data_IF_483558602976
#
_entry.id   IF_483558602976
#
_cell.length_a   1.000
_cell.length_b   1.000
_cell.length_c   1.000
_cell.angle_alpha   90.00
_cell.angle_beta   90.00
_cell.angle_gamma   90.00
#
_symmetry.space_group_name_H-M   'P 1'
#
loop_
_entity.id
_entity.type
_entity.pdbx_description
1 polymer ?
#
# COMPACT_ATOMS: atom_id res chain seq x y z
N UNK A 1 -4.50 10.14 38.83
CA UNK A 1 -3.73 11.00 38.52
C UNK A 1 -3.93 10.89 36.66
N UNK A 2 -3.33 11.97 36.44
CA UNK A 2 -2.94 12.14 34.95
C UNK A 2 -1.42 11.58 34.15
N UNK A 3 -1.71 11.29 32.63
CA UNK A 3 -0.78 11.07 32.00
C UNK A 3 -0.44 12.38 30.64
N UNK A 4 0.35 12.54 30.26
CA UNK A 4 0.15 13.05 29.02
C UNK A 4 0.90 12.46 27.76
N UNK A 5 -0.07 12.54 26.83
CA UNK A 5 0.46 11.78 25.66
C UNK A 5 0.39 12.92 24.27
N UNK A 6 1.47 12.34 23.41
CA UNK A 6 1.61 13.05 21.98
C UNK A 6 1.22 12.10 21.33
N UNK A 7 0.96 12.26 20.29
CA UNK A 7 0.33 11.66 18.98
C UNK A 7 0.09 12.64 17.38
N UNK A 8 0.93 11.81 16.62
CA UNK A 8 0.85 13.38 15.36
C UNK A 8 0.49 14.45 15.62
N UNK A 9 1.56 15.02 16.64
CA UNK A 9 1.24 16.64 17.04
C UNK A 9 -0.03 16.75 17.96
N UNK A 10 -0.48 16.11 18.14
CA UNK A 10 -1.58 16.33 19.35
C UNK A 10 -0.94 15.71 20.24
N UNK A 11 -1.59 16.76 21.75
CA UNK A 11 -1.40 16.39 23.21
C UNK A 11 -2.74 15.50 23.49
N UNK A 12 -2.88 14.62 24.37
CA UNK A 12 -4.04 14.36 24.94
C UNK A 12 -3.94 14.05 26.59
N UNK A 13 -4.37 13.83 27.04
CA UNK A 13 -4.51 13.78 28.87
C UNK A 13 -5.46 12.01 28.96
N UNK A 14 -4.86 10.95 29.94
CA UNK A 14 -5.57 10.24 30.57
C UNK A 14 -5.13 9.84 32.00
N UNK A 15 -6.42 9.68 32.27
CA UNK A 15 -5.98 9.57 33.77
C UNK A 15 -5.76 8.04 33.92
N UNK A 16 -5.00 7.73 35.12
CA UNK A 16 -4.20 7.04 35.21
C UNK A 16 -3.91 6.15 37.16
N UNK A 17 -4.36 4.84 36.71
CA UNK A 17 -4.37 4.31 38.83
C UNK A 17 -2.65 4.11 38.72
N UNK A 18 -1.87 4.82 39.71
CA UNK A 18 -0.72 4.36 39.89
C UNK A 18 -0.82 4.80 41.73
N UNK A 19 -0.85 3.22 42.28
CA UNK A 19 -0.55 3.29 43.77
C UNK A 19 -1.76 2.92 44.47
N UNK A 20 -1.85 1.75 45.65
CA UNK A 20 -2.90 1.61 46.39
C UNK A 20 -2.64 2.79 47.84
N UNK A 21 -3.86 3.60 47.69
CA UNK A 21 -4.27 4.59 48.83
C UNK A 21 -5.71 3.99 49.53
N UNK A 22 -5.57 3.04 50.18
CA UNK A 22 -6.49 2.62 51.37
C UNK A 22 -7.05 3.71 51.38
N UNK A 23 -8.00 4.65 51.29
CA UNK A 23 -9.10 5.52 51.86
C UNK A 23 -10.10 5.68 51.58
N UNK A 24 -11.22 4.93 52.49
CA UNK A 24 -12.24 5.19 51.95
C UNK A 24 -13.25 6.51 52.19
N UNK A 25 -13.62 7.24 50.91
CA UNK A 25 -14.98 8.15 50.89
C UNK A 25 -15.80 8.20 50.26
N UNK A 26 -17.26 7.91 50.83
CA UNK A 26 -18.44 7.87 49.69
C UNK A 26 -18.36 9.18 49.35
N UNK A 27 -18.48 9.66 47.90
CA UNK A 27 -19.65 10.80 47.54
C UNK A 27 -20.09 10.15 46.18
N UNK A 28 -21.20 10.18 46.23
CA UNK A 28 -22.34 9.93 45.20
C UNK A 28 -22.40 10.73 44.07
N UNK A 29 -22.61 10.31 42.85
CA UNK A 29 -22.82 10.99 41.60
C UNK A 29 -22.55 10.35 40.60
N UNK A 30 -23.14 10.17 39.53
CA UNK A 30 -23.55 9.92 38.17
C UNK A 30 -22.58 9.11 37.23
N UNK A 31 -23.16 8.22 36.78
CA UNK A 31 -22.69 7.57 35.31
C UNK A 31 -21.19 7.27 34.79
N UNK A 32 -21.22 6.19 34.49
CA UNK A 32 -20.15 5.74 33.80
C UNK A 32 -18.73 5.02 34.09
N UNK A 33 -18.76 4.27 34.48
CA UNK A 33 -17.51 3.23 34.95
C UNK A 33 -16.28 3.42 34.06
N UNK A 34 -15.56 4.47 34.06
CA UNK A 34 -14.13 4.26 33.24
C UNK A 34 -13.41 3.42 34.27
N UNK A 35 -12.98 2.03 34.26
CA UNK A 35 -11.85 1.80 34.55
C UNK A 35 -10.53 2.68 34.61
N UNK A 36 -9.97 3.04 35.35
CA UNK A 36 -8.75 3.39 35.26
C UNK A 36 -7.47 2.23 34.89
N UNK A 37 -6.83 3.03 33.88
CA UNK A 37 -5.96 1.84 33.48
C UNK A 37 -4.92 1.90 34.48
N UNK A 38 -4.56 0.72 35.42
CA UNK A 38 -3.60 0.13 36.46
C UNK A 38 -2.43 -0.51 35.46
N UNK A 39 -2.68 -1.29 34.28
CA UNK A 39 -1.40 -1.93 33.27
C UNK A 39 -1.33 -1.75 32.39
N UNK A 40 -0.09 -2.14 31.79
CA UNK A 40 0.51 -1.46 30.41
C UNK A 40 -0.79 -1.88 28.97
N UNK A 41 -1.01 -3.20 29.23
CA UNK A 41 -2.77 -3.28 28.49
C UNK A 41 -3.92 -2.87 28.15
N UNK A 42 -4.47 -1.58 29.45
CA UNK A 42 -5.34 -1.37 29.86
C UNK A 42 -4.66 0.37 29.28
N UNK A 43 -3.46 0.69 29.48
CA UNK A 43 -3.23 2.10 29.20
C UNK A 43 -3.22 1.88 27.42
N UNK A 44 -2.60 1.18 26.90
CA UNK A 44 -2.64 0.45 25.25
C UNK A 44 -4.00 0.96 24.73
N UNK A 45 -5.15 -0.01 25.41
CA UNK A 45 -6.29 0.08 25.14
C UNK A 45 -6.98 1.23 24.88
N UNK A 46 -6.35 2.35 26.25
CA UNK A 46 -7.45 3.76 26.03
C UNK A 46 -6.70 4.49 25.44
N UNK A 47 -5.56 4.49 25.28
CA UNK A 47 -4.69 5.32 24.05
C UNK A 47 -5.17 4.81 22.48
N UNK A 48 -5.11 3.47 22.04
CA UNK A 48 -5.85 2.89 20.91
C UNK A 48 -7.61 3.33 20.90
N UNK A 49 -8.56 3.64 21.63
CA UNK A 49 -9.56 4.38 21.81
C UNK A 49 -9.24 5.66 21.24
N UNK A 50 -8.38 6.66 21.39
CA UNK A 50 -8.40 7.90 22.06
C UNK A 50 -7.54 8.51 20.59
N UNK A 51 -6.61 7.46 20.43
CA UNK A 51 -5.36 7.67 18.73
C UNK A 51 -5.99 6.45 17.51
N UNK A 52 -6.80 6.11 17.93
CA UNK A 52 -7.52 5.08 16.65
C UNK A 52 -6.19 4.23 16.62
N UNK A 53 -4.82 4.35 17.19
CA UNK A 53 -3.76 3.15 17.10
C UNK A 53 -3.92 1.70 17.11
N UNK A 54 -3.21 1.04 16.47
CA UNK A 54 -3.26 -0.18 16.52
C UNK A 54 -2.55 -0.94 17.97
N UNK A 55 -3.28 -1.31 19.25
CA UNK A 55 -2.48 -1.87 20.08
C UNK A 55 -1.34 -2.45 19.67
N UNK A 56 -1.01 -3.24 19.31
CA UNK A 56 0.10 -4.40 18.73
C UNK A 56 0.81 -3.74 18.08
N UNK A 57 0.38 -2.76 17.51
CA UNK A 57 1.90 -2.19 16.59
C UNK A 57 2.16 -0.42 17.24
N UNK A 58 1.51 -0.50 18.33
CA UNK A 58 1.86 1.10 19.09
C UNK A 58 2.98 0.92 19.90
N UNK A 59 4.23 1.96 19.90
CA UNK A 59 5.50 2.11 20.65
C UNK A 59 5.18 3.15 21.51
N UNK A 60 5.51 2.74 22.47
CA UNK A 60 5.12 4.43 23.71
C UNK A 60 6.64 4.33 23.82
N UNK A 61 6.48 5.79 23.83
CA UNK A 61 8.25 6.30 24.27
C UNK A 61 8.49 7.13 25.53
N UNK A 62 8.70 6.79 26.08
CA UNK A 62 9.25 7.85 27.59
C UNK A 62 10.38 8.01 27.78
N UNK A 63 10.90 9.64 28.37
CA UNK A 63 11.86 9.84 28.49
C UNK A 63 13.35 9.33 27.27
N UNK A 64 12.95 9.13 25.98
CA UNK A 64 13.88 8.61 24.83
C UNK A 64 14.11 7.07 25.07
N UNK A 65 13.42 6.58 25.78
CA UNK A 65 13.35 5.23 25.74
C UNK A 65 11.94 4.49 25.67
N UNK A 66 12.10 3.12 24.64
CA UNK A 66 10.89 2.28 24.41
C UNK A 66 10.54 1.73 25.47
N UNK A 67 9.27 1.90 25.94
CA UNK A 67 8.76 0.83 27.10
C UNK A 67 8.59 -0.52 26.14
N UNK A 68 8.96 -1.58 26.44
CA UNK A 68 9.07 -2.97 25.89
C UNK A 68 9.00 -3.53 27.44
N UNK A 69 7.77 -4.01 27.62
CA UNK A 69 7.08 -4.73 29.05
C UNK A 69 5.98 -5.39 28.86
N UNK A 70 5.45 -6.80 29.07
CA UNK A 70 4.39 -7.53 29.50
C UNK A 70 3.08 -6.75 29.20
N UNK A 71 2.03 -6.77 28.78
CA UNK A 71 0.64 -6.16 28.73
C UNK A 71 0.29 -6.14 30.54
N UNK A 72 0.14 -7.58 30.90
CA UNK A 72 0.08 -7.52 32.09
C UNK A 72 1.41 -6.51 33.24
N UNK A 73 2.42 -5.86 32.99
CA UNK A 73 2.87 -5.22 33.85
C UNK A 73 2.44 -3.65 34.43
N UNK A 74 2.40 -3.76 35.62
CA UNK A 74 1.57 -2.24 36.05
C UNK A 74 2.16 -1.50 35.66
N UNK A 75 1.79 -0.12 35.81
CA UNK A 75 2.13 1.06 34.93
C UNK A 75 3.22 1.94 36.39
N UNK A 76 2.64 1.18 37.66
CA UNK A 76 3.54 1.37 38.18
C UNK A 76 5.89 0.78 38.42
N UNK A 77 5.41 -0.34 38.02
CA UNK A 77 6.80 -1.17 37.78
C UNK A 77 7.07 -0.42 36.68
N UNK A 78 6.70 -0.02 35.53
CA UNK A 78 7.43 1.07 34.14
C UNK A 78 7.52 2.18 35.38
N UNK A 79 7.38 2.70 36.05
CA UNK A 79 7.93 3.52 36.56
C UNK A 79 6.99 5.03 36.64
N UNK A 80 5.88 4.69 35.73
CA UNK A 80 4.90 5.88 35.09
C UNK A 80 4.66 7.01 36.49
N UNK A 81 5.06 7.55 36.54
CA UNK A 81 4.57 9.00 37.66
C UNK A 81 3.22 9.73 36.89
N UNK A 82 2.55 10.30 37.84
CA UNK A 82 1.86 11.81 37.66
C UNK A 82 2.53 13.19 37.00
N UNK A 83 1.54 13.43 35.69
CA UNK A 83 2.56 14.47 34.81
C UNK A 83 3.34 13.55 33.89
N UNK A 84 3.94 12.72 34.16
CA UNK A 84 4.62 12.14 32.98
C UNK A 84 4.15 12.66 31.24
N UNK A 85 5.29 12.44 30.40
CA UNK A 85 5.18 12.64 29.13
C UNK A 85 5.56 11.48 28.42
N UNK A 86 4.92 10.83 27.45
CA UNK A 86 4.84 10.14 26.66
C UNK A 86 4.65 10.20 25.18
N UNK A 87 5.90 9.67 24.47
CA UNK A 87 4.92 9.83 22.58
C UNK A 87 4.87 8.77 22.44
N UNK A 88 3.39 8.21 21.90
CA UNK A 88 2.73 7.35 20.81
C UNK A 88 2.86 7.52 19.82
N UNK A 89 3.56 6.43 19.43
CA UNK A 89 4.24 6.24 18.15
C UNK A 89 3.53 4.57 17.70
N UNK A 90 2.34 4.62 16.71
CA UNK A 90 1.54 3.65 16.22
C UNK A 90 0.94 3.78 15.00
N UNK A 91 0.80 3.04 14.06
CA UNK A 91 0.26 3.08 12.85
C UNK A 91 -1.81 2.60 13.11
N UNK A 92 -2.41 3.20 12.33
CA UNK A 92 -3.67 2.77 12.78
C UNK A 92 -3.99 0.95 12.03
N UNK A 93 -4.50 0.12 12.83
CA UNK A 93 -4.80 -1.31 12.43
C UNK A 93 -5.66 -1.48 10.96
N UNK A 94 -5.81 -0.40 10.68
CA UNK A 94 -7.41 -1.21 9.45
C UNK A 94 -6.28 -0.97 8.45
N UNK A 95 -5.74 -2.24 8.50
CA UNK A 95 -5.58 -2.72 7.12
C UNK A 95 -6.43 -2.41 5.79
N UNK A 96 -6.01 -1.80 5.00
CA UNK A 96 -6.62 -0.88 3.93
C UNK A 96 -6.79 -2.12 2.91
N UNK A 97 -7.94 -3.69 3.56
CA UNK A 97 -7.74 -4.66 2.24
C UNK A 97 -8.17 -4.10 0.81
N UNK A 98 -8.58 -2.78 0.16
CA UNK A 98 -8.92 -2.51 -0.81
C UNK A 98 -6.96 -2.26 -1.42
N UNK A 99 -6.32 -1.50 -0.88
CA UNK A 99 -4.50 -0.98 -1.05
C UNK A 99 -4.24 -2.12 -1.11
N UNK A 100 -4.47 -3.20 -0.19
CA UNK A 100 -3.87 -4.61 -0.93
C UNK A 100 -4.19 -5.62 -1.56
N UNK A 101 -5.58 -5.37 -1.40
CA UNK A 101 -5.91 -5.76 -3.25
C UNK A 101 -5.25 -5.60 -4.06
N UNK A 102 -4.79 -4.08 -4.54
CA UNK A 102 -4.04 -3.29 -5.59
C UNK A 102 -2.80 -3.42 -5.45
N UNK A 103 -2.02 -3.52 -3.99
CA UNK A 103 -0.55 -3.85 -3.78
C UNK A 103 -0.30 -5.51 -4.98
N UNK A 104 -1.08 -6.30 -4.04
CA UNK A 104 -1.17 -7.55 -4.90
C UNK A 104 -1.24 -7.69 -6.17
N UNK A 105 -1.92 -7.13 -6.69
CA UNK A 105 -2.51 -7.20 -8.13
C UNK A 105 -1.49 -6.77 -9.06
N UNK A 106 -0.67 -5.78 -8.95
CA UNK A 106 0.56 -4.86 -9.18
C UNK A 106 1.20 -5.24 -9.13
N UNK A 107 1.96 -6.77 -8.07
CA UNK A 107 3.33 -7.29 -7.85
C UNK A 107 2.51 -8.53 -9.12
N UNK A 108 1.61 -9.69 -9.17
CA UNK A 108 1.64 -10.45 -9.52
C UNK A 108 1.36 -10.00 -11.39
N UNK A 109 0.51 -8.66 -11.82
CA UNK A 109 0.30 -8.83 -12.99
C UNK A 109 1.59 -7.42 -13.56
N UNK A 110 1.59 -6.31 -12.73
CA UNK A 110 1.71 -5.42 -13.58
C UNK A 110 3.32 -5.62 -13.79
N UNK A 111 3.87 -6.14 -13.32
CA UNK A 111 5.59 -6.29 -13.17
C UNK A 111 5.78 -7.29 -14.24
N UNK A 112 4.96 -8.47 -14.58
CA UNK A 112 4.83 -9.56 -15.41
C UNK A 112 4.81 -8.97 -16.83
N UNK A 113 3.76 -8.02 -16.81
CA UNK A 113 3.32 -7.03 -18.24
C UNK A 113 4.51 -6.37 -18.40
N UNK A 114 4.92 -5.96 -18.00
CA UNK A 114 6.64 -4.67 -18.06
C UNK A 114 7.56 -5.72 -18.60
N UNK A 115 7.70 -6.91 -17.88
CA UNK A 115 8.40 -7.77 -18.58
C UNK A 115 8.37 -8.46 -19.99
N UNK A 116 7.01 -8.69 -20.25
CA UNK A 116 6.82 -9.41 -21.46
C UNK A 116 7.00 -7.64 -22.35
N UNK A 117 6.56 -6.62 -21.92
CA UNK A 117 6.80 -5.93 -23.00
C UNK A 117 8.12 -5.36 -23.46
N UNK A 118 9.16 -5.08 -22.53
CA UNK A 118 10.46 -5.78 -22.46
C UNK A 118 10.97 -6.54 -23.34
N UNK A 119 10.72 -7.73 -22.89
CA UNK A 119 11.07 -8.76 -23.75
C UNK A 119 10.72 -8.84 -25.77
N UNK A 120 9.09 -7.98 -25.82
CA UNK A 120 8.89 -7.77 -27.05
C UNK A 120 9.64 -6.54 -27.93
N UNK A 121 10.23 -5.52 -26.84
CA UNK A 121 11.18 -4.42 -27.71
C UNK A 121 12.68 -4.59 -27.66
N UNK A 122 12.95 -5.56 -27.31
CA UNK A 122 14.35 -6.42 -27.18
C UNK A 122 14.54 -7.12 -28.63
N UNK A 123 13.45 -8.08 -28.86
CA UNK A 123 13.12 -8.99 -29.79
C UNK A 123 12.79 -7.94 -30.90
N UNK A 124 12.16 -6.88 -31.03
CA UNK A 124 12.16 -6.48 -32.06
C UNK A 124 13.50 -5.08 -32.50
N UNK A 125 13.97 -4.91 -31.65
CA UNK A 125 15.51 -4.63 -31.65
C UNK A 125 16.11 -4.95 -32.53
N UNK A 126 16.17 -6.84 -32.56
CA UNK A 126 17.14 -7.58 -32.69
C UNK A 126 16.85 -7.79 -33.85
N UNK A 127 15.36 -8.10 -34.34
CA UNK A 127 14.93 -8.28 -35.79
C UNK A 127 15.17 -7.31 -36.76
N UNK A 128 14.92 -5.98 -36.31
CA UNK A 128 15.95 -4.73 -37.48
C UNK A 128 16.91 -4.90 -37.38
N UNK A 129 17.92 -5.94 -36.96
CA UNK A 129 19.49 -6.04 -37.40
C UNK A 129 19.64 -6.38 -38.56
N UNK A 130 18.40 -6.96 -39.09
CA UNK A 130 18.50 -7.47 -40.25
C UNK A 130 19.51 -9.27 -40.31
N UNK A 131 19.47 -9.96 -39.19
CA UNK A 131 20.57 -11.10 -39.62
C UNK A 131 19.28 -12.52 -40.23
N UNK A 132 18.05 -12.25 -40.13
CA UNK A 132 17.56 -13.79 -40.74
C UNK A 132 17.18 -12.71 -42.10
N UNK A 133 17.11 -13.62 -43.16
CA UNK A 133 16.55 -13.54 -44.66
C UNK A 133 15.43 -14.72 -44.93
N UNK A 134 14.54 -14.46 -46.04
CA UNK A 134 13.98 -15.64 -46.33
C UNK A 134 12.65 -15.98 -45.58
N UNK A 135 12.37 -17.45 -45.17
CA UNK A 135 11.51 -17.96 -44.54
C UNK A 135 11.24 -17.66 -43.35
N UNK A 136 12.65 -17.82 -42.41
CA UNK A 136 12.81 -17.53 -41.12
C UNK A 136 12.56 -16.15 -40.87
N UNK A 137 12.86 -14.90 -41.43
CA UNK A 137 12.76 -13.80 -41.17
C UNK A 137 10.79 -13.53 -40.90
N UNK A 138 10.50 -14.52 -42.31
CA UNK A 138 9.21 -13.93 -42.83
C UNK A 138 8.06 -14.59 -41.10
N UNK A 139 8.86 -16.13 -40.86
CA UNK A 139 8.32 -16.79 -39.30
C UNK A 139 8.19 -15.70 -38.46
N UNK A 140 9.63 -14.82 -38.13
CA UNK A 140 9.67 -14.04 -37.47
C UNK A 140 8.58 -12.61 -37.11
N UNK A 141 8.58 -11.90 -38.34
CA UNK A 141 7.61 -11.39 -38.52
C UNK A 141 5.82 -11.92 -37.78
N UNK A 142 5.56 -12.97 -38.78
CA UNK A 142 4.30 -13.35 -38.32
C UNK A 142 4.11 -13.49 -37.05
N UNK A 143 5.20 -14.02 -36.05
CA UNK A 143 5.26 -14.24 -34.62
C UNK A 143 5.31 -12.49 -33.98
N UNK A 144 6.60 -11.57 -34.60
CA UNK A 144 6.03 -10.58 -33.53
C UNK A 144 4.79 -10.03 -33.93
N UNK A 145 4.45 -10.11 -35.09
CA UNK A 145 3.20 -9.49 -35.06
C UNK A 145 1.80 -9.93 -33.89
N UNK A 146 1.75 -11.27 -34.20
CA UNK A 146 1.01 -11.41 -33.03
C UNK A 146 1.41 -11.20 -31.67
N UNK A 147 2.57 -11.84 -31.43
CA UNK A 147 2.98 -10.90 -29.45
C UNK A 147 2.25 -9.84 -29.58
N UNK A 148 2.85 -8.35 -30.44
CA UNK A 148 2.11 -7.20 -30.23
C UNK A 148 0.86 -7.12 -29.91
N UNK A 149 0.31 -8.17 -30.93
CA UNK A 149 -1.72 -8.46 -30.45
C UNK A 149 -2.30 -8.63 -29.68
N UNK A 150 -1.40 -9.58 -29.01
CA UNK A 150 -1.34 -10.29 -27.72
C UNK A 150 -1.26 -9.83 -26.67
N UNK A 151 -0.67 -8.43 -26.89
CA UNK A 151 0.14 -7.71 -25.69
C UNK A 151 -0.89 -6.85 -25.28
N UNK A 152 -1.48 -5.87 -26.58
CA UNK A 152 -2.50 -5.19 -26.33
C UNK A 152 -3.65 -5.99 -26.02
N UNK A 153 -4.25 -6.70 -26.24
CA UNK A 153 -5.37 -7.83 -25.53
C UNK A 153 -5.21 -7.89 -24.21
N UNK A 154 -3.99 -8.43 -23.50
CA UNK A 154 -3.93 -8.64 -22.22
C UNK A 154 -3.36 -7.73 -21.54
N UNK A 155 -3.11 -6.31 -22.06
CA UNK A 155 -2.75 -5.60 -21.28
C UNK A 155 -4.73 -4.78 -21.30
N UNK A 156 -5.35 -4.48 -22.36
CA UNK A 156 -6.71 -4.73 -22.32
C UNK A 156 -7.98 -5.66 -21.12
N UNK A 157 -7.31 -6.54 -21.06
CA UNK A 157 -7.62 -7.75 -20.03
C UNK A 157 -7.52 -7.20 -18.52
N UNK A 158 -6.19 -6.79 -18.42
CA UNK A 158 -5.69 -6.31 -17.24
C UNK A 158 -6.86 -4.77 -16.77
N UNK A 159 -6.63 -4.11 -17.52
CA UNK A 159 -7.13 -2.78 -17.08
C UNK A 159 -9.08 -3.14 -17.09
N UNK A 160 -9.67 -4.08 -17.41
CA UNK A 160 -11.06 -4.77 -17.29
C UNK A 160 -10.94 -5.32 -16.08
N UNK A 161 -9.55 -5.88 -15.19
CA UNK A 161 -10.21 -6.85 -14.35
C UNK A 161 -9.85 -5.56 -13.06
N UNK A 162 -8.79 -4.46 -12.94
CA UNK A 162 -8.62 -3.78 -12.45
C UNK A 162 -9.78 -2.74 -11.98
N UNK A 163 -10.62 -2.58 -13.04
CA UNK A 163 -11.73 -1.80 -13.31
C UNK A 163 -13.06 -2.61 -12.11
N UNK A 164 -12.91 -4.33 -12.48
CA UNK A 164 -13.98 -4.80 -11.70
C UNK A 164 -13.47 -5.16 -10.10
N UNK A 165 -12.12 -4.77 -9.69
CA UNK A 165 -11.82 -4.85 -8.41
C UNK A 165 -12.57 -4.18 -7.04
N UNK A 166 -13.49 -4.62 -6.38
CA UNK A 166 -13.56 -4.07 -5.55
C UNK A 166 -13.21 -3.79 -4.11
N UNK A 167 -12.40 -2.07 -4.32
CA UNK A 167 -11.90 -1.28 -3.69
C UNK A 167 -12.74 -0.72 -1.85
N UNK A 168 -13.47 -0.92 -2.55
CA UNK A 168 -14.53 -0.43 -0.40
C UNK A 168 -14.66 -1.72 0.06
N UNK A 169 -14.39 -1.44 1.17
CA UNK A 169 -15.30 -2.35 2.36
C UNK A 169 -16.18 -1.36 3.44
N UNK A 170 -17.34 -2.13 3.42
CA UNK A 170 -18.62 -1.47 4.30
C UNK A 170 -17.59 -0.81 4.97
N UNK A 171 -16.77 -1.07 6.27
CA UNK A 171 -15.92 0.13 7.30
C UNK A 171 -14.89 0.81 6.46
N UNK A 172 -14.77 1.18 5.44
CA UNK A 172 -13.72 2.06 5.05
C UNK A 172 -14.26 3.48 4.94
N UNK A 173 -13.05 4.20 5.57
CA UNK A 173 -13.57 5.95 6.08
C UNK A 173 -13.16 6.22 4.33
N UNK A 174 -13.46 7.50 4.62
CA UNK A 174 -13.45 8.15 2.70
C UNK A 174 -11.94 8.53 2.49
N UNK A 175 -11.09 8.48 3.31
CA UNK A 175 -9.96 8.92 3.37
C UNK A 175 -9.11 7.93 3.03
N UNK A 176 -9.34 6.54 3.10
CA UNK A 176 -9.01 5.51 2.89
C UNK A 176 -9.39 4.81 0.94
N UNK A 177 -11.14 5.42 0.99
CA UNK A 177 -11.38 4.87 -0.14
C UNK A 177 -10.92 6.05 -1.43
N UNK A 178 -10.83 7.30 -0.88
CA UNK A 178 -9.81 8.33 -1.52
C UNK A 178 -8.36 7.76 -2.02
N UNK A 179 -7.31 7.58 -1.18
CA UNK A 179 -6.16 6.89 -1.85
C UNK A 179 -6.37 5.39 -2.23
N UNK A 180 -7.50 4.70 -2.24
CA UNK A 180 -7.47 3.78 -3.25
C UNK A 180 -8.07 3.53 -4.50
N UNK A 181 -9.19 4.85 -5.00
CA UNK A 181 -9.07 5.35 -5.98
C UNK A 181 -8.04 5.78 -6.79
N UNK A 182 -7.49 6.66 -6.09
CA UNK A 182 -6.00 7.47 -6.46
C UNK A 182 -4.79 6.35 -6.61
N UNK A 183 -4.66 4.90 -6.08
CA UNK A 183 -3.84 3.98 -6.42
C UNK A 183 -4.37 3.21 -7.49
N UNK A 184 -5.50 3.41 -7.52
CA UNK A 184 -6.22 2.36 -9.16
C UNK A 184 -5.69 3.18 -10.18
N UNK A 185 -6.30 4.80 -9.87
CA UNK A 185 -5.90 5.40 -10.84
C UNK A 185 -4.72 5.20 -11.44
N UNK A 186 -3.68 5.46 -10.68
CA UNK A 186 -2.24 5.29 -11.22
C UNK A 186 -1.73 3.94 -11.85
N UNK A 187 -2.18 2.40 -11.54
CA UNK A 187 -2.04 1.33 -12.09
C UNK A 187 -2.82 1.16 -13.62
N UNK A 188 -4.04 1.72 -13.54
CA UNK A 188 -4.23 2.24 -14.59
C UNK A 188 -3.41 2.90 -15.95
N UNK A 189 -3.21 4.40 -15.43
CA UNK A 189 -1.95 5.11 -16.05
C UNK A 189 -0.86 4.29 -16.69
N UNK A 190 -0.23 3.65 -15.75
CA UNK A 190 0.98 2.59 -15.93
C UNK A 190 0.48 1.86 -17.09
N UNK A 191 -0.77 0.91 -16.91
CA UNK A 191 -0.88 0.09 -18.32
C UNK A 191 -1.21 0.86 -19.79
N UNK A 192 -1.66 2.09 -19.17
CA UNK A 192 -2.17 2.84 -20.22
C UNK A 192 -0.96 3.54 -21.20
N UNK A 193 0.26 3.76 -20.38
CA UNK A 193 1.74 3.78 -21.08
C UNK A 193 1.98 2.85 -21.62
N UNK A 194 2.27 1.93 -21.09
CA UNK A 194 2.65 0.28 -21.93
C UNK A 194 1.79 0.60 -23.00
N UNK A 195 0.47 0.49 -23.30
CA UNK A 195 0.18 0.02 -24.53
C UNK A 195 0.16 1.37 -25.39
N UNK A 196 0.21 2.70 -25.36
CA UNK A 196 1.03 3.82 -25.93
C UNK A 196 2.17 2.91 -26.16
N UNK A 197 3.20 2.64 -25.59
CA UNK A 197 4.40 2.27 -25.97
C UNK A 197 4.57 0.92 -27.08
N UNK A 198 3.08 -0.01 -26.82
CA UNK A 198 2.90 -1.42 -27.69
C UNK A 198 2.47 -0.25 -28.70
N UNK A 199 1.70 0.43 -28.99
CA UNK A 199 1.05 1.25 -30.06
C UNK A 199 2.55 1.40 -31.02
N UNK A 200 3.55 2.12 -30.33
CA UNK A 200 4.82 2.59 -30.98
C UNK A 200 4.88 1.43 -31.89
N UNK A 201 5.38 0.69 -30.95
CA UNK A 201 6.31 -0.42 -31.23
C UNK A 201 5.34 -1.41 -32.31
N UNK A 202 4.33 -1.48 -32.26
CA UNK A 202 3.21 -1.90 -33.85
C UNK A 202 3.56 -0.96 -35.02
N UNK A 203 3.55 0.39 -34.81
CA UNK A 203 4.39 1.13 -35.96
C UNK A 203 5.38 1.20 -36.06
N UNK A 204 6.32 0.84 -35.25
CA UNK A 204 7.90 0.72 -36.00
C UNK A 204 8.26 -0.62 -36.75
N UNK A 205 7.38 -1.69 -36.30
CA UNK A 205 7.43 -3.11 -37.06
C UNK A 205 6.90 -2.97 -38.46
N UNK A 206 5.55 -1.58 -38.34
CA UNK A 206 4.80 -1.98 -39.71
C UNK A 206 6.00 -1.16 -40.84
N UNK A 207 6.57 -0.39 -40.04
CA UNK A 207 7.65 0.48 -40.80
C UNK A 207 8.95 -0.50 -41.19
N UNK A 208 8.93 -1.22 -40.58
CA UNK A 208 10.39 -1.86 -40.59
C UNK A 208 9.37 -2.96 -41.80
N UNK A 209 8.65 -3.38 -41.66
CA UNK A 209 7.93 -4.52 -42.78
C UNK A 209 7.67 -3.97 -44.22
N UNK A 210 7.26 -2.61 -44.35
CA UNK A 210 6.97 -1.83 -45.32
C UNK A 210 8.10 -1.77 -46.14
N UNK A 211 9.61 -1.62 -45.10
CA UNK A 211 11.03 -1.26 -45.89
C UNK A 211 11.76 -2.56 -46.44
N UNK A 212 11.22 -3.76 -45.69
CA UNK A 212 11.74 -4.87 -46.69
C UNK A 212 11.19 -5.20 -48.31
N UNK A 213 9.83 -4.65 -48.05
CA UNK A 213 8.88 -4.95 -49.17
C UNK A 213 9.50 -3.83 -50.29
N UNK A 214 10.09 -2.40 -49.79
CA UNK A 214 10.06 -1.76 -51.38
C UNK A 214 11.51 -1.17 -50.46
N UNK A 215 12.82 -2.09 -50.92
CA UNK A 215 14.18 -1.42 -50.76
C UNK A 215 14.17 -0.33 -51.47
N UNK A 216 13.82 -0.27 -52.48
CA UNK A 216 14.22 0.61 -53.62
C UNK A 216 13.68 1.98 -53.23
N UNK A 217 13.28 2.53 -52.30
CA UNK A 217 12.83 3.88 -51.57
C UNK A 217 13.57 4.62 -50.72
N UNK A 218 14.64 3.63 -50.19
CA UNK A 218 15.69 4.35 -49.47
C UNK A 218 16.65 5.28 -50.36
N UNK A 219 16.69 5.74 -51.30
CA UNK A 219 17.56 7.00 -51.78
C UNK A 219 17.39 8.50 -51.66
#
# INVERSE_FOLDING_TARGET
>A
MFLIFKHNKTEFKIQIKVGNNNDGNETEGGESSESLPSTLGELRKQISQKTQCDITTMKLIKKGKFIIAPMEESLENLGFNENDKILVIGGSSKIDEGKEILIKYEKTHLTKLNGIFKEIDEDLSEMERNFLEGEMLNEMLRRMEKRLNEFTEHSLQHLEAIDALNIYTDNSIEEQNQRNRERRKTLVDSIQELLRANDKNILRFEQYKKSLEFPDLKS
#
